data_IF_617683812722
#
_entry.id   IF_617683812722
#
_cell.length_a   1.000
_cell.length_b   1.000
_cell.length_c   1.000
_cell.angle_alpha   90.00
_cell.angle_beta   90.00
_cell.angle_gamma   90.00
#
_symmetry.space_group_name_H-M   'P 1'
#
loop_
_entity.id
_entity.type
_entity.pdbx_description
1 polymer ?
#
# COMPACT_ATOMS: atom_id res chain seq x y z
N UNK A 1 9.10 -2.17 49.34
CA UNK A 1 9.60 -2.71 48.21
C UNK A 1 10.44 -1.80 47.48
N UNK A 2 11.89 -2.45 48.17
CA UNK A 2 13.49 -1.43 47.90
C UNK A 2 13.16 0.06 46.59
N UNK A 3 13.41 0.77 46.65
CA UNK A 3 13.79 2.18 45.26
C UNK A 3 15.13 2.19 45.06
N UNK A 4 15.83 1.63 44.22
CA UNK A 4 17.41 2.36 43.80
C UNK A 4 17.16 3.77 43.34
N UNK A 5 17.88 3.82 44.26
CA UNK A 5 18.21 5.74 43.81
C UNK A 5 19.45 5.30 42.67
N UNK A 6 19.74 5.75 41.84
CA UNK A 6 20.51 6.07 40.56
C UNK A 6 20.86 7.57 40.96
N UNK A 7 21.54 8.14 41.46
CA UNK A 7 21.81 9.48 41.45
C UNK A 7 23.42 9.63 40.42
N UNK A 8 23.21 10.43 39.48
CA UNK A 8 24.30 11.40 39.23
C UNK A 8 23.69 12.60 38.65
N UNK A 9 23.88 13.46 39.79
CA UNK A 9 23.51 15.48 40.13
C UNK A 9 24.66 15.72 39.38
N UNK A 10 23.90 16.12 38.11
CA UNK A 10 24.28 17.61 37.24
C UNK A 10 23.15 18.56 37.30
N UNK A 11 23.67 19.87 38.02
CA UNK A 11 22.49 21.10 38.55
C UNK A 11 21.21 21.19 37.42
N UNK A 12 20.17 20.42 37.74
CA UNK A 12 18.51 20.77 36.91
C UNK A 12 17.80 20.10 37.82
N UNK A 13 16.61 20.86 38.46
CA UNK A 13 15.69 20.04 39.44
C UNK A 13 15.07 18.71 38.70
N UNK A 14 15.22 17.52 39.72
CA UNK A 14 14.50 16.44 39.47
C UNK A 14 13.07 16.33 38.45
N UNK A 15 12.98 15.54 37.46
CA UNK A 15 12.06 14.81 36.81
C UNK A 15 11.25 13.64 37.47
N UNK A 16 9.96 13.93 37.69
CA UNK A 16 9.52 12.51 38.53
C UNK A 16 7.89 12.33 38.38
N UNK A 17 7.30 11.22 38.22
CA UNK A 17 5.91 11.02 38.40
C UNK A 17 6.05 10.32 39.72
N UNK A 18 4.86 11.22 40.06
CA UNK A 18 4.25 10.69 41.50
C UNK A 18 2.81 10.10 41.39
N UNK A 19 2.62 9.07 41.55
CA UNK A 19 1.11 8.09 42.11
C UNK A 19 0.65 8.54 43.28
N UNK A 20 0.15 9.71 43.49
CA UNK A 20 -0.75 9.74 44.89
C UNK A 20 -1.83 8.86 44.95
N UNK A 21 -2.14 8.69 45.92
CA UNK A 21 -3.12 7.54 46.79
C UNK A 21 -4.52 7.54 46.24
N UNK A 22 -4.90 8.26 45.47
CA UNK A 22 -6.00 8.18 44.60
C UNK A 22 -6.60 8.12 43.45
N UNK A 23 -5.66 7.16 42.50
CA UNK A 23 -5.45 6.85 41.52
C UNK A 23 -5.40 8.07 40.18
N UNK A 24 -4.82 9.60 40.52
CA UNK A 24 -4.75 10.36 39.35
C UNK A 24 -3.47 10.46 38.91
N UNK A 25 -3.03 10.26 37.74
CA UNK A 25 -1.85 10.85 37.05
C UNK A 25 -1.32 11.86 36.60
N UNK A 26 -1.01 12.70 37.85
CA UNK A 26 -0.45 14.06 37.05
C UNK A 26 0.54 14.12 35.88
N UNK A 27 0.46 14.63 34.81
CA UNK A 27 1.57 14.73 33.83
C UNK A 27 2.10 15.54 33.87
N UNK A 28 3.29 16.09 34.60
CA UNK A 28 3.81 17.35 34.67
C UNK A 28 4.25 17.92 33.31
N UNK A 29 3.98 18.34 31.89
CA UNK A 29 4.70 18.71 30.84
C UNK A 29 5.64 20.21 31.09
N UNK A 30 6.88 19.45 30.81
CA UNK A 30 7.65 20.72 31.23
C UNK A 30 8.73 20.98 30.27
N UNK A 31 8.38 22.30 29.72
CA UNK A 31 8.87 22.69 28.50
C UNK A 31 10.75 23.41 28.87
N UNK A 32 11.15 22.61 28.60
CA UNK A 32 12.94 23.08 28.37
C UNK A 32 13.22 24.10 27.42
N UNK A 33 12.74 25.11 26.79
CA UNK A 33 13.36 25.54 25.58
C UNK A 33 12.20 25.25 24.59
N UNK A 34 12.61 25.46 23.37
CA UNK A 34 11.91 24.68 22.31
C UNK A 34 11.94 23.05 22.70
N UNK A 35 11.91 22.49 23.45
CA UNK A 35 12.33 20.49 23.35
C UNK A 35 11.37 20.60 24.48
N UNK A 36 10.17 20.19 24.23
CA UNK A 36 9.14 19.38 25.43
C UNK A 36 9.89 17.71 25.70
N UNK A 37 10.31 17.50 26.68
CA UNK A 37 10.80 16.03 27.29
C UNK A 37 9.86 15.64 27.47
N UNK A 38 8.75 14.92 26.86
CA UNK A 38 7.51 14.16 27.21
C UNK A 38 8.76 12.34 27.01
N UNK A 39 8.76 12.09 27.98
CA UNK A 39 9.57 10.45 28.13
C UNK A 39 9.46 9.73 26.93
N UNK A 40 10.52 10.08 25.71
CA UNK A 40 10.03 9.04 24.93
C UNK A 40 10.11 7.43 25.16
N UNK A 41 9.95 7.31 26.06
CA UNK A 41 9.89 5.81 26.52
C UNK A 41 8.57 5.18 27.00
N UNK A 42 7.65 6.31 27.26
CA UNK A 42 6.54 5.86 27.85
C UNK A 42 5.15 6.39 27.22
N UNK A 43 5.15 6.96 26.22
CA UNK A 43 3.94 7.54 25.40
C UNK A 43 4.19 6.65 23.98
N UNK A 44 3.45 8.06 23.05
CA UNK A 44 3.48 7.74 21.61
C UNK A 44 4.79 7.48 21.32
N UNK A 45 5.46 6.52 20.36
CA UNK A 45 6.65 6.71 19.65
C UNK A 45 6.74 7.29 18.43
N UNK A 46 7.78 8.27 18.80
CA UNK A 46 8.78 9.14 17.82
C UNK A 46 9.61 8.19 16.61
N UNK A 47 9.01 8.34 15.41
CA UNK A 47 10.25 7.60 14.38
C UNK A 47 9.88 7.36 12.90
N UNK A 48 8.60 6.57 13.67
CA UNK A 48 7.80 6.47 12.15
C UNK A 48 6.95 7.41 11.91
N UNK A 49 6.25 7.78 10.46
CA UNK A 49 4.79 7.84 10.40
C UNK A 49 3.36 7.28 10.89
N UNK A 50 4.05 5.77 10.93
CA UNK A 50 3.01 4.84 11.58
C UNK A 50 3.17 4.87 13.40
N UNK A 51 3.05 5.77 14.03
CA UNK A 51 3.49 6.07 14.96
C UNK A 51 2.48 5.13 15.80
N UNK A 52 1.32 5.10 15.70
CA UNK A 52 0.33 4.24 16.35
C UNK A 52 0.62 2.58 16.33
N UNK A 53 1.03 2.15 15.10
CA UNK A 53 1.82 0.88 14.91
C UNK A 53 3.06 0.64 15.43
N UNK A 54 3.61 1.25 15.67
CA UNK A 54 5.14 1.27 16.44
C UNK A 54 5.00 1.18 17.63
N UNK A 55 3.82 2.00 18.56
CA UNK A 55 4.12 2.23 19.76
C UNK A 55 2.89 1.00 20.39
N UNK A 56 1.86 0.31 19.71
CA UNK A 56 1.44 -1.09 19.88
C UNK A 56 2.21 -2.09 20.08
N UNK A 57 2.97 -1.97 18.64
CA UNK A 57 3.95 -3.12 18.72
C UNK A 57 5.21 -3.43 19.77
N UNK A 58 5.23 -2.11 20.67
CA UNK A 58 5.98 -1.86 21.40
C UNK A 58 6.07 -2.59 22.87
N UNK A 59 4.36 -1.64 22.86
CA UNK A 59 3.10 -2.29 24.18
C UNK A 59 3.50 -3.87 24.24
N UNK A 60 3.00 -4.32 23.09
CA UNK A 60 3.29 -6.26 23.18
C UNK A 60 4.51 -6.66 23.14
N UNK A 61 5.11 -6.09 22.70
CA UNK A 61 6.64 -6.43 22.97
C UNK A 61 7.43 -6.63 24.56
N UNK A 62 6.32 -5.50 25.41
CA UNK A 62 6.58 -5.45 27.09
C UNK A 62 5.74 -6.69 27.14
N UNK A 63 5.13 -7.49 26.79
CA UNK A 63 4.44 -8.72 27.18
C UNK A 63 2.80 -8.40 27.26
N UNK A 64 2.19 -7.72 26.95
CA UNK A 64 0.71 -6.48 27.47
C UNK A 64 0.44 -7.80 26.37
N UNK A 65 -1.11 -7.92 26.84
CA UNK A 65 -1.87 -8.56 25.63
C UNK A 65 -3.10 -7.70 24.77
N UNK A 66 -3.49 -7.25 23.58
CA UNK A 66 -4.81 -6.82 22.96
C UNK A 66 -6.15 -7.03 22.92
N UNK A 67 -7.08 -6.94 23.12
CA UNK A 67 -8.04 -8.00 22.80
C UNK A 67 -9.01 -6.38 22.12
N UNK A 68 -9.37 -7.22 20.47
CA UNK A 68 -10.47 -6.62 19.99
C UNK A 68 -12.11 -6.75 20.46
N UNK A 69 -12.93 -5.64 20.35
CA UNK A 69 -14.36 -5.48 20.78
C UNK A 69 -15.11 -5.48 19.90
N UNK A 70 -16.00 -5.56 19.27
CA UNK A 70 -16.91 -5.20 18.02
C UNK A 70 -18.13 -5.33 18.40
N UNK A 71 -18.70 -4.45 19.25
CA UNK A 71 -20.08 -3.88 19.64
C UNK A 71 -21.19 -3.61 18.35
N UNK A 72 -22.07 -4.13 18.84
CA UNK A 72 -23.31 -3.71 16.89
C UNK A 72 -24.23 -2.93 18.12
N UNK A 73 -24.77 -1.80 17.68
CA UNK A 73 -23.77 -1.17 16.38
C UNK A 73 -22.46 -0.91 16.93
N UNK A 74 -21.66 -0.35 15.72
CA UNK A 74 -20.28 0.39 16.02
C UNK A 74 -20.50 1.41 17.00
N UNK A 75 -19.88 0.93 17.86
CA UNK A 75 -19.24 2.52 19.11
C UNK A 75 -18.65 3.46 18.41
N UNK A 76 -17.98 3.40 17.58
CA UNK A 76 -17.27 4.85 17.00
C UNK A 76 -17.63 4.64 15.29
N UNK A 77 -17.53 5.57 14.74
CA UNK A 77 -17.57 5.84 13.41
C UNK A 77 -17.02 7.11 13.00
N UNK A 78 -16.49 7.00 11.68
CA UNK A 78 -15.31 7.86 11.01
C UNK A 78 -15.47 8.49 10.03
N UNK A 79 -15.02 9.20 9.75
CA UNK A 79 -15.23 9.74 7.91
C UNK A 79 -14.26 9.27 7.35
N UNK A 80 -14.63 8.77 5.96
CA UNK A 80 -13.40 7.93 5.35
C UNK A 80 -13.15 9.08 4.29
N UNK A 81 -12.25 9.18 3.55
CA UNK A 81 -11.26 9.82 2.54
C UNK A 81 -12.45 10.49 1.53
N UNK A 82 -12.78 11.29 0.85
CA UNK A 82 -13.77 11.33 0.05
C UNK A 82 -13.28 11.50 -1.57
N UNK A 83 -11.94 10.88 -1.93
CA UNK A 83 -12.00 10.41 -3.11
C UNK A 83 -10.27 9.81 -3.49
N UNK A 84 -10.14 9.42 -4.40
CA UNK A 84 -8.95 8.50 -4.76
C UNK A 84 -7.80 9.21 -4.30
N UNK A 85 -7.20 10.46 -4.90
CA UNK A 85 -6.27 11.45 -4.06
C UNK A 85 -6.31 11.33 -2.36
N UNK A 86 -6.95 11.46 -1.84
CA UNK A 86 -6.67 11.73 -0.75
C UNK A 86 -6.96 9.90 -0.06
N UNK A 87 -7.16 9.36 -0.39
CA UNK A 87 -6.63 7.61 0.33
C UNK A 87 -5.85 7.34 -0.40
N UNK A 88 -5.06 7.48 -1.71
CA UNK A 88 -4.04 7.02 -2.03
C UNK A 88 -2.78 7.98 -1.40
N UNK A 89 -2.86 8.89 -1.20
CA UNK A 89 -2.46 9.88 0.27
C UNK A 89 -1.86 9.48 1.39
N UNK A 90 -3.10 9.09 1.79
CA UNK A 90 -3.24 8.22 3.25
C UNK A 90 -2.65 6.61 3.19
N UNK A 91 -2.64 6.28 2.18
CA UNK A 91 -1.85 4.53 1.82
C UNK A 91 -0.60 4.91 1.35
N UNK A 92 -0.19 6.21 0.54
CA UNK A 92 1.58 6.38 0.69
C UNK A 92 1.77 6.26 2.62
N UNK A 93 1.65 7.42 2.98
CA UNK A 93 1.70 7.72 3.87
C UNK A 93 1.79 6.23 5.18
N UNK A 94 0.71 5.38 5.08
CA UNK A 94 1.02 4.27 5.85
C UNK A 94 2.37 3.23 5.61
N UNK A 95 2.14 3.20 3.76
CA UNK A 95 2.93 2.38 4.01
C UNK A 95 4.82 2.88 4.24
N UNK A 96 5.15 4.15 4.36
CA UNK A 96 5.76 4.52 4.45
C UNK A 96 6.45 4.44 5.70
N UNK A 97 5.59 4.27 6.35
CA UNK A 97 5.33 4.58 8.06
C UNK A 97 5.87 3.12 8.40
N UNK A 98 4.85 2.28 7.87
CA UNK A 98 5.33 0.76 8.19
C UNK A 98 6.54 0.45 7.69
N UNK A 99 7.13 0.91 6.49
CA UNK A 99 8.58 0.16 6.14
C UNK A 99 9.42 1.20 7.02
N UNK A 100 9.35 2.03 7.19
CA UNK A 100 10.48 2.68 8.39
C UNK A 100 10.53 1.62 9.39
N UNK A 101 9.06 1.16 9.94
CA UNK A 101 8.90 0.73 11.20
C UNK A 101 10.44 -0.64 10.74
N UNK A 102 9.79 -1.33 9.66
CA UNK A 102 10.86 -2.76 9.13
C UNK A 102 12.25 -2.28 9.10
N UNK A 103 12.71 -1.21 8.70
CA UNK A 103 13.85 -0.78 8.81
C UNK A 103 14.71 -0.39 10.06
N UNK A 104 13.53 -0.23 11.18
CA UNK A 104 14.00 0.44 12.36
C UNK A 104 14.63 -0.43 13.15
N UNK A 105 15.13 -0.05 14.38
CA UNK A 105 15.63 -0.79 15.75
C UNK A 105 14.51 -1.69 16.00
N UNK A 106 13.50 -0.87 16.21
CA UNK A 106 11.86 -1.19 16.71
C UNK A 106 11.67 -2.19 15.72
N UNK A 107 12.45 -2.74 14.76
CA UNK A 107 11.24 -4.07 13.80
C UNK A 107 10.72 -4.98 14.61
N UNK A 108 9.69 -5.61 14.19
CA UNK A 108 9.18 -6.61 14.19
C UNK A 108 10.13 -8.35 14.82
N UNK A 109 10.90 -7.81 13.50
CA UNK A 109 12.11 -9.42 13.37
C UNK A 109 12.74 -9.37 14.48
N UNK A 110 13.59 -8.28 15.22
CA UNK A 110 14.35 -7.81 15.98
C UNK A 110 13.67 -8.70 17.52
N UNK A 111 12.16 -7.70 17.74
CA UNK A 111 11.55 -7.43 18.94
C UNK A 111 11.44 -8.80 19.39
N UNK A 112 11.30 -9.89 18.66
CA UNK A 112 11.00 -11.32 18.51
C UNK A 112 12.33 -12.18 18.74
N UNK A 113 13.09 -11.64 18.69
CA UNK A 113 14.67 -12.41 19.55
C UNK A 113 15.05 -11.42 20.79
N UNK A 114 14.77 -10.27 20.66
CA UNK A 114 15.10 -9.47 21.94
C UNK A 114 14.03 -9.44 22.94
N UNK A 115 13.17 -9.27 22.61
CA UNK A 115 12.07 -8.70 23.36
C UNK A 115 10.85 -10.00 23.83
N UNK A 116 9.70 -9.63 24.19
CA UNK A 116 8.53 -10.93 24.30
C UNK A 116 7.46 -11.00 23.94
N UNK A 117 7.97 -10.12 22.17
CA UNK A 117 7.25 -10.59 21.13
C UNK A 117 6.75 -11.82 20.46
N UNK A 118 5.52 -12.39 20.60
CA UNK A 118 5.54 -14.08 19.97
C UNK A 118 6.07 -13.93 19.11
N UNK A 119 5.98 -15.41 18.06
CA UNK A 119 6.53 -16.07 16.87
C UNK A 119 5.06 -15.13 16.02
N UNK A 120 4.07 -15.68 16.42
CA UNK A 120 2.61 -15.69 15.48
C UNK A 120 2.77 -13.79 15.44
N UNK A 121 2.68 -13.50 16.66
CA UNK A 121 2.63 -11.76 16.75
C UNK A 121 3.20 -11.44 15.83
N UNK A 122 4.98 -11.75 15.85
CA UNK A 122 6.08 -11.21 14.95
C UNK A 122 5.27 -11.44 13.54
N UNK A 123 4.88 -12.60 12.80
CA UNK A 123 4.23 -12.84 11.70
C UNK A 123 3.44 -12.25 11.40
N UNK A 124 2.99 -11.41 11.91
CA UNK A 124 1.46 -10.97 11.82
C UNK A 124 2.05 -9.21 11.69
N UNK A 125 2.73 -9.13 12.45
CA UNK A 125 3.51 -7.57 12.11
C UNK A 125 4.23 -7.14 10.66
N UNK A 126 5.07 -8.39 10.39
CA UNK A 126 5.45 -9.02 9.55
C UNK A 126 5.09 -8.32 7.92
N UNK A 127 3.73 -9.33 8.33
CA UNK A 127 3.03 -9.66 7.29
C UNK A 127 2.44 -8.38 7.04
N UNK A 128 1.78 -7.23 7.84
CA UNK A 128 1.48 -6.25 8.03
C UNK A 128 2.46 -5.34 7.44
N UNK A 129 3.39 -5.68 7.79
CA UNK A 129 4.08 -4.14 7.72
C UNK A 129 4.67 -4.11 6.38
N UNK A 130 4.54 -5.33 5.47
CA UNK A 130 5.19 -5.52 4.35
C UNK A 130 4.85 -4.86 3.06
N UNK A 131 4.06 -3.75 3.49
CA UNK A 131 2.88 -3.48 2.46
C UNK A 131 4.05 -2.79 1.27
N UNK A 132 4.61 -1.72 1.60
CA UNK A 132 5.96 -1.39 0.79
C UNK A 132 6.90 -2.28 -0.06
N UNK A 133 7.54 -3.39 0.62
CA UNK A 133 7.91 -3.91 -0.06
C UNK A 133 7.37 -5.11 -1.13
N UNK A 134 6.12 -5.18 -0.92
CA UNK A 134 5.16 -5.90 -2.08
C UNK A 134 4.87 -4.74 -3.62
N UNK A 135 5.04 -3.64 -3.60
CA UNK A 135 5.03 -3.36 -4.36
C UNK A 135 6.15 -3.44 -5.91
N UNK A 136 7.07 -3.91 -5.28
CA UNK A 136 8.15 -4.26 -6.36
C UNK A 136 8.11 -5.18 -7.42
N UNK A 137 7.72 -6.39 -6.45
CA UNK A 137 7.38 -7.91 -7.48
C UNK A 137 5.63 -8.19 -7.60
N UNK A 138 4.94 -6.99 -7.00
CA UNK A 138 3.68 -6.85 -7.95
C UNK A 138 4.04 -5.86 -9.30
N UNK A 139 5.07 -4.72 -9.51
CA UNK A 139 5.03 -4.62 -10.49
C UNK A 139 4.87 -5.00 -11.60
N UNK A 140 6.48 -6.00 -10.97
CA UNK A 140 6.92 -6.89 -11.73
C UNK A 140 6.05 -7.83 -12.54
N UNK A 141 5.45 -8.79 -11.60
CA UNK A 141 4.34 -9.55 -12.07
C UNK A 141 3.83 -8.89 -13.03
N UNK A 142 3.22 -7.70 -12.46
CA UNK A 142 1.69 -7.17 -13.56
C UNK A 142 2.55 -6.41 -14.48
N UNK A 143 3.61 -5.85 -14.94
CA UNK A 143 3.98 -5.77 -16.43
C UNK A 143 4.24 -7.08 -17.23
N UNK A 144 5.06 -8.48 -16.75
CA UNK A 144 5.31 -9.18 -17.32
C UNK A 144 4.59 -9.78 -18.10
N UNK A 145 2.82 -10.06 -18.24
CA UNK A 145 2.42 -10.69 -19.38
C UNK A 145 2.48 -9.56 -20.94
N UNK A 146 2.62 -8.32 -20.43
CA UNK A 146 2.79 -7.62 -21.75
C UNK A 146 3.81 -7.59 -22.62
N UNK A 147 5.22 -7.39 -21.06
CA UNK A 147 6.44 -7.55 -21.81
C UNK A 147 6.30 -9.16 -22.56
N UNK A 148 5.94 -10.48 -22.34
CA UNK A 148 6.11 -11.90 -22.93
C UNK A 148 4.90 -11.15 -24.56
N UNK A 149 4.09 -10.66 -24.42
CA UNK A 149 3.76 -10.25 -25.80
C UNK A 149 4.30 -9.33 -26.54
N UNK A 150 4.84 -8.29 -26.21
CA UNK A 150 5.19 -7.88 -27.50
C UNK A 150 7.26 -8.09 -27.69
N UNK A 151 7.69 -8.60 -26.39
CA UNK A 151 8.95 -9.55 -26.97
C UNK A 151 9.06 -10.90 -27.75
N UNK A 152 7.78 -11.56 -27.98
CA UNK A 152 7.57 -12.69 -28.33
C UNK A 152 7.81 -13.65 -27.54
N UNK A 153 7.98 -13.72 -26.43
CA UNK A 153 8.55 -14.81 -25.13
C UNK A 153 7.12 -14.76 -24.89
N UNK A 154 7.23 -15.82 -24.04
CA UNK A 154 6.06 -17.00 -22.79
C UNK A 154 6.84 -17.40 -21.35
N UNK A 155 5.50 -17.07 -20.76
CA UNK A 155 6.14 -17.42 -19.48
C UNK A 155 5.23 -18.73 -18.33
N UNK A 156 3.94 -18.76 -19.37
CA UNK A 156 3.06 -19.53 -19.04
C UNK A 156 3.29 -21.13 -19.74
N UNK A 157 3.27 -22.15 -19.64
CA UNK A 157 3.07 -23.55 -20.13
C UNK A 157 2.13 -23.23 -21.60
N UNK A 158 2.29 -23.97 -22.85
CA UNK A 158 1.64 -23.70 -23.35
C UNK A 158 0.01 -24.52 -23.29
N UNK A 159 -1.21 -24.16 -24.10
CA UNK A 159 -2.74 -24.31 -23.35
C UNK A 159 -2.61 -26.32 -24.04
N UNK A 160 -1.72 -26.83 -24.97
CA UNK A 160 -1.67 -28.46 -25.30
C UNK A 160 -1.08 -29.19 -24.34
N UNK A 161 -0.22 -28.44 -23.37
CA UNK A 161 0.55 -28.80 -22.37
C UNK A 161 -0.33 -28.87 -20.98
N UNK A 162 -0.38 -30.53 -19.98
CA UNK A 162 -0.99 -30.97 -19.52
C UNK A 162 -1.05 -29.75 -17.83
N UNK A 163 1.05 -29.19 -18.18
CA UNK A 163 1.17 -28.40 -17.47
C UNK A 163 0.74 -26.65 -16.86
N UNK A 164 -0.61 -26.89 -18.30
CA UNK A 164 -1.16 -25.52 -17.69
C UNK A 164 -1.97 -25.59 -16.84
N UNK A 165 -2.56 -26.93 -16.65
CA UNK A 165 -3.54 -26.40 -15.30
C UNK A 165 -2.83 -26.41 -13.89
N UNK A 166 -1.88 -26.24 -13.68
CA UNK A 166 -1.20 -25.89 -12.05
C UNK A 166 -1.27 -24.41 -11.86
N UNK A 167 -1.24 -23.31 -12.91
CA UNK A 167 -1.38 -22.03 -12.66
C UNK A 167 -2.97 -21.99 -12.85
N UNK A 168 -3.74 -22.65 -13.60
CA UNK A 168 -5.42 -22.41 -13.64
C UNK A 168 -5.37 -23.09 -12.25
N UNK A 169 -5.12 -24.25 -11.50
CA UNK A 169 -5.89 -24.77 -10.86
C UNK A 169 -5.20 -23.26 -9.40
N UNK A 170 -4.17 -22.44 -9.50
CA UNK A 170 -3.52 -22.24 -8.21
C UNK A 170 -4.72 -20.65 -8.51
N UNK A 171 -5.08 -20.12 -9.73
CA UNK A 171 -5.69 -19.40 -10.06
C UNK A 171 -7.40 -19.16 -9.26
N UNK A 172 -7.76 -20.37 -9.80
CA UNK A 172 -8.82 -20.48 -9.70
C UNK A 172 -9.29 -20.47 -8.09
N UNK A 173 -8.36 -21.60 -7.42
CA UNK A 173 -8.34 -21.83 -6.02
C UNK A 173 -8.40 -20.32 -4.53
N UNK A 174 -7.31 -19.33 -5.35
CA UNK A 174 -6.90 -18.01 -4.79
C UNK A 174 -8.39 -17.44 -4.86
N UNK A 175 -8.85 -16.99 -6.10
CA UNK A 175 -10.16 -16.63 -6.48
C UNK A 175 -11.09 -17.09 -5.42
N UNK A 176 -11.67 -18.26 -5.28
CA UNK A 176 -12.70 -18.89 -5.00
C UNK A 176 -12.47 -18.61 -3.47
N UNK A 177 -11.56 -18.96 -2.74
CA UNK A 177 -10.99 -18.98 -1.14
C UNK A 177 -11.33 -17.35 -1.25
N UNK A 178 -10.98 -16.67 -1.51
CA UNK A 178 -11.00 -14.87 -1.35
C UNK A 178 -12.56 -14.51 -1.27
N UNK A 179 -13.25 -14.88 -2.62
CA UNK A 179 -14.47 -15.09 -2.35
C UNK A 179 -15.69 -15.47 -1.56
N UNK A 180 -15.03 -16.86 -0.49
CA UNK A 180 -15.74 -17.17 0.44
C UNK A 180 -15.18 -16.97 1.28
N UNK A 181 -14.15 -16.25 1.95
CA UNK A 181 -13.33 -15.30 3.17
C UNK A 181 -14.54 -14.06 2.91
N UNK A 182 -14.35 -13.17 1.95
CA UNK A 182 -15.82 -12.10 1.94
C UNK A 182 -16.92 -12.38 1.80
N UNK A 183 -17.64 -13.09 1.74
CA UNK A 183 -18.97 -14.23 2.00
C UNK A 183 -19.45 -14.17 3.39
N UNK A 184 -18.29 -15.21 3.59
CA UNK A 184 -18.33 -15.50 5.05
C UNK A 184 -18.26 -14.46 6.17
N UNK A 185 -17.52 -13.63 6.07
CA UNK A 185 -17.85 -11.76 6.43
C UNK A 185 -19.06 -11.27 6.68
N UNK A 186 -19.71 -11.50 5.41
CA UNK A 186 -21.00 -10.81 5.44
C UNK A 186 -20.92 -9.73 4.35
N UNK A 187 -19.43 -9.56 3.66
CA UNK A 187 -19.75 -8.81 2.80
C UNK A 187 -19.89 -8.57 0.97
N UNK A 188 -20.25 -7.83 0.07
CA UNK A 188 -20.63 -7.96 -1.00
C UNK A 188 -19.37 -8.59 -2.28
N UNK A 189 -19.92 -9.44 -2.99
CA UNK A 189 -19.48 -10.08 -4.04
C UNK A 189 -18.39 -8.27 -4.72
N UNK A 190 -19.40 -7.35 -4.80
CA UNK A 190 -19.04 -6.16 -5.10
C UNK A 190 -17.74 -5.30 -4.43
N UNK A 191 -17.85 -5.95 -2.79
CA UNK A 191 -16.50 -5.23 -2.11
C UNK A 191 -15.91 -6.39 -2.30
N UNK A 192 -15.87 -7.45 -2.40
CA UNK A 192 -14.50 -8.39 -3.01
C UNK A 192 -13.86 -7.75 -3.94
N UNK A 193 -14.67 -7.73 -5.45
CA UNK A 193 -13.91 -7.16 -6.22
C UNK A 193 -13.24 -5.81 -6.00
N UNK A 194 -13.84 -5.16 -5.78
CA UNK A 194 -13.19 -3.65 -4.92
C UNK A 194 -11.44 -3.73 -4.83
N UNK A 195 -11.69 -4.81 -3.84
CA UNK A 195 -10.31 -5.02 -2.61
C UNK A 195 -9.60 -5.58 -4.02
N UNK A 196 -9.82 -6.60 -4.68
CA UNK A 196 -8.80 -7.43 -5.25
C UNK A 196 -8.42 -6.38 -6.77
N UNK A 197 -9.01 -5.14 -7.09
CA UNK A 197 -8.47 -4.13 -7.79
C UNK A 197 -8.25 -3.46 -7.01
N UNK A 198 -8.44 -2.31 -6.06
CA UNK A 198 -7.73 -1.85 -5.33
C UNK A 198 -6.47 -2.20 -4.65
N UNK A 199 -6.57 -3.45 -4.24
CA UNK A 199 -4.85 -4.00 -3.77
C UNK A 199 -3.86 -3.76 -4.62
N UNK A 200 -3.77 -3.81 -5.94
CA UNK A 200 -3.15 -3.86 -7.02
C UNK A 200 -3.06 -2.70 -7.62
N UNK A 201 -3.95 -1.53 -7.98
CA UNK A 201 -3.44 -0.59 -7.93
C UNK A 201 -3.09 0.21 -6.70
N UNK A 202 -3.21 0.29 -5.63
CA UNK A 202 -2.41 1.19 -4.64
C UNK A 202 -0.94 0.72 -4.60
N UNK A 203 -0.79 -1.26 -4.63
CA UNK A 203 0.37 -1.69 -4.45
C UNK A 203 1.30 -0.91 -5.84
N UNK A 204 0.55 -0.37 -6.98
CA UNK A 204 2.08 -0.06 -8.04
C UNK A 204 1.41 1.52 -7.88
N UNK A 205 0.81 1.65 -7.00
CA UNK A 205 0.65 3.41 -6.72
C UNK A 205 1.53 3.87 -5.38
N UNK A 206 0.24 4.38 -4.34
CA UNK A 206 0.91 4.47 -2.98
C UNK A 206 2.25 3.74 -2.63
N UNK A 207 2.13 2.67 -2.72
CA UNK A 207 2.96 1.37 -2.07
C UNK A 207 4.76 1.82 -2.63
N UNK A 208 4.47 1.73 -3.62
CA UNK A 208 5.48 1.91 -4.48
C UNK A 208 6.44 3.45 -4.38
N UNK A 209 5.25 4.54 -4.62
CA UNK A 209 5.81 5.61 -3.96
C UNK A 209 6.24 5.83 -2.13
N UNK A 210 5.42 5.19 -1.47
CA UNK A 210 5.95 4.88 -0.12
C UNK A 210 7.30 4.23 -0.08
N UNK A 211 7.45 2.86 -0.89
CA UNK A 211 8.72 2.18 -1.12
C UNK A 211 9.89 3.15 -1.28
N UNK A 212 9.92 3.83 -2.65
CA UNK A 212 11.08 4.51 -2.86
C UNK A 212 11.66 5.73 -2.40
N UNK A 213 10.10 6.42 -1.04
CA UNK A 213 10.61 8.06 0.00
C UNK A 213 11.07 6.34 0.91
N UNK A 214 11.23 5.85 1.23
CA UNK A 214 11.69 5.05 2.69
C UNK A 214 13.48 4.57 1.78
N UNK A 215 13.57 4.07 0.75
CA UNK A 215 15.08 3.62 0.32
C UNK A 215 15.66 5.10 0.01
N UNK A 216 15.23 6.23 -0.23
CA UNK A 216 15.64 7.16 -0.67
C UNK A 216 16.38 8.00 1.01
N UNK A 217 15.56 7.82 1.39
CA UNK A 217 15.90 8.16 3.31
C UNK A 217 16.90 7.54 3.90
N UNK A 218 17.03 5.99 3.25
CA UNK A 218 18.42 5.06 3.79
C UNK A 218 19.31 5.12 3.20
N UNK A 219 19.32 5.80 1.72
CA UNK A 219 20.38 6.27 0.79
C UNK A 219 21.11 7.61 1.22
N UNK A 220 20.30 8.30 2.23
CA UNK A 220 20.62 9.71 2.70
C UNK A 220 20.30 10.43 1.64
N UNK A 221 19.14 10.48 0.91
CA UNK A 221 19.05 11.35 -0.34
C UNK A 221 17.77 11.73 -0.58
N UNK A 222 17.31 11.79 1.10
CA UNK A 222 16.10 12.83 1.08
C UNK A 222 15.74 12.76 2.33
N UNK A 223 14.95 13.86 2.80
CA UNK A 223 14.27 13.33 4.12
C UNK A 223 12.43 13.12 3.70
N UNK A 224 12.13 12.19 4.51
CA UNK A 224 10.52 11.96 4.39
C UNK A 224 9.95 12.54 4.53
N UNK A 225 9.28 14.08 4.16
CA UNK A 225 8.47 14.48 4.45
C UNK A 225 7.12 14.48 4.89
N UNK A 226 6.29 14.34 5.88
CA UNK A 226 4.69 13.84 6.75
C UNK A 226 4.02 14.77 5.47
N UNK A 227 3.59 14.22 4.33
CA UNK A 227 2.45 14.54 3.69
C UNK A 227 1.63 14.59 4.43
N UNK A 228 0.41 15.81 4.71
CA UNK A 228 -0.79 15.74 5.54
C UNK A 228 -1.48 15.43 4.71
N UNK A 229 -2.66 14.39 5.20
CA UNK A 229 -3.81 13.72 3.79
C UNK A 229 -4.70 15.20 4.48
N UNK A 230 -5.38 16.11 3.37
CA UNK A 230 -6.17 16.53 3.07
C UNK A 230 -7.86 15.95 3.72
N UNK A 231 -8.23 16.05 4.76
CA UNK A 231 -9.33 15.89 5.75
C UNK A 231 -10.13 17.44 4.75
N UNK A 232 -10.69 16.93 2.84
CA UNK A 232 -11.65 17.93 2.41
C UNK A 232 -13.17 17.88 3.70
N UNK A 233 -13.29 19.53 4.41
CA UNK A 233 -14.56 19.58 4.34
C UNK A 233 -15.16 19.53 3.62
N UNK A 234 -16.73 18.36 3.69
CA UNK A 234 -17.51 18.12 2.29
C UNK A 234 -17.68 19.17 1.56
N UNK A 235 -17.53 19.61 0.82
CA UNK A 235 -17.85 20.70 -0.45
C UNK A 235 -19.51 20.18 -0.15
N UNK A 236 -20.02 21.55 -0.16
CA UNK A 236 -21.62 21.84 0.28
C UNK A 236 -22.63 20.67 0.19
N UNK A 237 -24.01 20.17 0.89
CA UNK A 237 -24.29 19.35 0.27
C UNK A 237 -25.60 19.71 -0.91
N UNK A 238 -25.04 18.96 -2.22
CA UNK A 238 -25.61 19.25 -3.03
C UNK A 238 -24.78 18.66 -4.46
N UNK A 239 -23.83 19.02 -4.42
CA UNK A 239 -23.20 18.34 -6.38
C UNK A 239 -23.11 17.47 -6.37
N UNK A 240 -23.38 15.95 -5.53
CA UNK A 240 -22.98 14.81 -5.69
C UNK A 240 -24.42 14.41 -5.86
N UNK A 241 -24.50 14.13 -7.18
CA UNK A 241 -25.68 13.12 -7.66
C UNK A 241 -25.27 11.88 -6.88
N UNK A 242 -26.16 11.35 -6.87
CA UNK A 242 -26.32 9.97 -6.03
C UNK A 242 -25.98 8.62 -7.12
N UNK A 243 -25.28 9.35 -8.38
CA UNK A 243 -25.05 8.61 -9.71
C UNK A 243 -23.26 8.62 -9.60
N UNK A 244 -22.81 9.50 -8.73
CA UNK A 244 -21.10 9.74 -8.50
C UNK A 244 -20.38 8.55 -7.70
N UNK A 245 -21.79 8.23 -6.09
CA UNK A 245 -21.65 7.62 -5.25
C UNK A 245 -20.35 6.66 -5.39
N UNK A 246 -19.18 6.17 -5.38
CA UNK A 246 -18.43 5.40 -5.66
C UNK A 246 -17.23 5.59 -6.86
N UNK A 247 -17.39 6.74 -7.47
CA UNK A 247 -16.38 6.87 -8.20
C UNK A 247 -15.23 7.04 -7.95
N UNK A 248 -14.04 6.79 -8.89
CA UNK A 248 -12.81 6.76 -8.52
C UNK A 248 -12.27 8.20 -8.70
N UNK A 249 -11.82 9.35 -8.35
CA UNK A 249 -11.40 10.48 -8.79
C UNK A 249 -9.85 10.63 -8.79
N UNK A 250 -9.50 11.55 -9.48
CA UNK A 250 -7.99 12.22 -9.52
C UNK A 250 -7.56 13.33 -9.56
N UNK A 251 -6.41 13.62 -9.53
CA UNK A 251 -5.52 14.65 -9.53
C UNK A 251 -4.18 14.69 -10.84
N UNK A 252 -3.46 16.17 -10.45
CA UNK A 252 -2.50 16.02 -10.76
C UNK A 252 -1.58 15.40 -10.14
N UNK A 253 -1.17 14.56 -9.40
CA UNK A 253 -0.21 14.02 -8.92
C UNK A 253 -0.01 13.02 -9.17
N UNK A 254 1.95 12.81 -9.68
CA UNK A 254 2.58 11.80 -10.08
C UNK A 254 2.38 10.12 -9.51
N UNK A 255 1.60 10.08 -8.61
CA UNK A 255 1.03 9.28 -7.71
C UNK A 255 0.03 8.00 -8.74
N UNK A 256 -0.27 8.68 -9.88
CA UNK A 256 -1.26 7.72 -10.87
C UNK A 256 -0.61 7.55 -11.86
N UNK A 257 0.79 8.20 -12.39
CA UNK A 257 1.43 7.79 -13.97
C UNK A 257 1.97 5.97 -13.77
N UNK A 258 2.28 6.02 -12.66
CA UNK A 258 2.77 4.18 -12.67
C UNK A 258 1.62 3.37 -13.03
N UNK A 259 0.50 3.27 -12.60
CA UNK A 259 -0.72 2.59 -12.92
C UNK A 259 -1.27 2.98 -14.45
N UNK A 260 -1.20 4.30 -14.82
CA UNK A 260 -1.59 4.78 -15.71
C UNK A 260 -0.36 4.18 -16.70
N UNK A 261 0.69 4.20 -16.81
CA UNK A 261 1.81 3.93 -17.75
C UNK A 261 1.54 2.06 -18.23
N UNK A 262 1.02 1.24 -17.13
CA UNK A 262 0.92 -0.17 -16.75
C UNK A 262 -0.35 -0.57 -17.54
N UNK A 263 -1.38 0.62 -17.26
CA UNK A 263 -2.81 0.17 -18.20
C UNK A 263 -1.98 0.21 -19.52
N UNK A 264 -1.72 1.31 -19.61
CA UNK A 264 -1.05 2.14 -20.91
C UNK A 264 -0.49 1.17 -22.00
N UNK A 265 0.11 0.00 -21.22
CA UNK A 265 1.70 -0.98 -22.13
C UNK A 265 0.47 -2.37 -22.32
N UNK A 266 -0.29 -2.16 -21.28
CA UNK A 266 -1.29 -3.74 -21.49
C UNK A 266 -2.10 -3.70 -22.70
N UNK A 267 -2.75 -2.39 -23.02
CA UNK A 267 -3.50 -1.61 -23.90
C UNK A 267 -2.82 -2.01 -25.33
N UNK A 268 -1.16 -1.29 -25.38
CA UNK A 268 -0.50 -1.51 -26.40
C UNK A 268 0.14 -3.16 -26.57
N UNK A 269 0.25 -3.83 -25.97
CA UNK A 269 0.15 -5.39 -25.89
C UNK A 269 -0.91 -6.19 -26.49
N UNK A 270 -1.93 -5.41 -26.33
CA UNK A 270 -3.38 -6.37 -26.64
C UNK A 270 -3.14 -6.14 -28.47
N UNK A 271 -3.14 -4.36 -28.51
CA UNK A 271 -3.28 -4.12 -29.82
C UNK A 271 -1.86 -4.76 -31.06
N UNK A 272 -0.97 -4.97 -30.26
CA UNK A 272 0.47 -5.68 -31.00
C UNK A 272 -0.04 -6.95 -31.37
N UNK A 273 -0.68 -7.45 -30.27
CA UNK A 273 -1.50 -8.95 -30.80
C UNK A 273 -2.45 -8.80 -31.46
N UNK A 274 -3.38 -8.53 -31.61
CA UNK A 274 -4.18 -8.17 -32.55
C UNK A 274 -4.18 -7.88 -33.67
N UNK A 275 -2.80 -7.24 -34.03
CA UNK A 275 -2.26 -7.08 -35.32
C UNK A 275 -1.07 -7.98 -35.91
N UNK A 276 -1.09 -8.64 -34.87
CA UNK A 276 0.07 -9.76 -35.57
C UNK A 276 1.61 -8.95 -36.10
N UNK A 277 1.93 -7.86 -35.11
CA UNK A 277 2.10 -7.35 -35.50
C UNK A 277 4.23 -7.18 -34.67
N UNK A 278 3.85 -8.60 -33.97
CA UNK A 278 5.09 -9.50 -33.40
C UNK A 278 4.98 -10.85 -33.63
N UNK A 279 3.68 -11.23 -35.03
CA UNK A 279 3.85 -12.41 -34.71
C UNK A 279 5.14 -13.46 -35.82
N UNK A 280 5.96 -14.37 -34.94
CA UNK A 280 6.80 -15.72 -35.66
C UNK A 280 6.04 -16.58 -35.17
N UNK A 281 5.26 -17.07 -33.44
CA UNK A 281 5.23 -17.64 -32.79
C UNK A 281 3.52 -17.73 -33.08
N UNK A 282 2.84 -18.48 -33.57
CA UNK A 282 1.22 -18.36 -33.56
C UNK A 282 0.30 -18.15 -32.39
N UNK A 283 -0.61 -17.19 -32.37
CA UNK A 283 -1.43 -16.81 -31.25
C UNK A 283 -1.39 -17.78 -30.14
N UNK A 284 -1.63 -19.05 -30.53
CA UNK A 284 -2.04 -20.36 -29.90
C UNK A 284 -0.75 -20.36 -28.34
N UNK A 285 0.26 -19.51 -29.01
CA UNK A 285 1.66 -20.33 -27.88
C UNK A 285 1.49 -19.22 -26.81
N UNK A 286 0.36 -17.80 -27.38
CA UNK A 286 0.18 -16.61 -26.19
C UNK A 286 -1.13 -16.13 -25.50
N UNK A 287 -2.24 -17.02 -25.40
CA UNK A 287 -3.07 -17.47 -25.10
C UNK A 287 -3.24 -16.48 -23.99
N UNK A 288 -2.48 -17.50 -22.70
CA UNK A 288 -2.33 -17.22 -21.21
C UNK A 288 -2.21 -16.03 -21.15
N UNK A 289 -0.88 -15.37 -22.09
CA UNK A 289 -0.30 -14.00 -21.56
C UNK A 289 -1.48 -12.90 -21.90
N UNK A 290 -2.27 -13.29 -23.15
CA UNK A 290 -3.03 -12.53 -23.59
C UNK A 290 -4.47 -12.25 -22.48
N UNK A 291 -4.72 -13.03 -21.88
CA UNK A 291 -6.13 -13.46 -21.10
C UNK A 291 -5.59 -12.94 -19.35
N UNK A 292 -4.16 -13.08 -19.32
CA UNK A 292 -3.26 -11.97 -17.95
C UNK A 292 -3.44 -10.84 -18.31
N UNK A 293 -3.03 -10.29 -19.78
CA UNK A 293 -3.04 -8.86 -20.08
C UNK A 293 -4.83 -8.24 -19.55
N UNK A 294 -5.36 -9.20 -19.93
CA UNK A 294 -7.08 -8.45 -19.95
C UNK A 294 -7.75 -8.44 -18.82
N UNK A 295 -7.31 -9.71 -17.88
CA UNK A 295 -7.32 -9.91 -16.41
C UNK A 295 -6.54 -8.20 -15.37
N UNK A 296 -5.52 -7.60 -16.02
CA UNK A 296 -4.85 -6.59 -16.14
C UNK A 296 -6.02 -5.60 -15.97
N UNK A 297 -6.19 -5.47 -17.18
CA UNK A 297 -6.75 -4.00 -17.71
C UNK A 297 -8.39 -3.77 -17.27
N UNK A 298 -8.97 -5.31 -16.63
CA UNK A 298 -10.11 -5.38 -15.71
C UNK A 298 -10.05 -4.84 -14.39
N UNK A 299 -8.89 -5.34 -13.80
CA UNK A 299 -8.34 -4.95 -12.92
C UNK A 299 -8.22 -3.05 -12.32
N UNK A 300 -7.48 -2.81 -13.26
CA UNK A 300 -7.22 -1.05 -13.75
C UNK A 300 -8.24 -0.48 -14.29
N UNK A 301 -9.55 -1.03 -14.47
CA UNK A 301 -10.90 -0.66 -15.27
C UNK A 301 -11.12 0.63 -14.72
N UNK A 302 -10.75 1.08 -13.28
CA UNK A 302 -10.80 2.63 -12.68
C UNK A 302 -10.34 4.00 -13.42
N UNK A 303 -8.64 3.10 -14.10
CA UNK A 303 -7.75 4.09 -14.85
C UNK A 303 -8.09 4.16 -15.94
N UNK A 304 -9.14 3.04 -16.75
CA UNK A 304 -9.33 2.87 -18.33
C UNK A 304 -10.52 3.96 -18.16
N UNK A 305 -11.64 3.86 -17.29
CA UNK A 305 -12.68 4.66 -17.46
C UNK A 305 -11.70 6.61 -16.96
N UNK A 306 -11.05 6.88 -16.30
CA UNK A 306 -9.93 7.84 -16.22
C UNK A 306 -9.58 7.95 -17.49
N UNK A 307 -9.17 7.68 -18.22
CA UNK A 307 -8.74 8.10 -19.39
C UNK A 307 -9.60 8.83 -19.91
N UNK A 308 -10.79 8.79 -20.21
CA UNK A 308 -12.07 9.31 -21.11
C UNK A 308 -12.63 9.70 -20.35
N UNK A 309 -12.17 10.00 -18.81
CA UNK A 309 -12.73 11.02 -18.12
C UNK A 309 -13.02 12.45 -18.25
N UNK A 310 -13.95 12.79 -17.21
CA UNK A 310 -14.02 14.82 -17.51
C UNK A 310 -13.74 15.20 -16.02
N UNK A 311 -13.30 16.34 -15.60
CA UNK A 311 -12.83 16.95 -14.54
C UNK A 311 -11.82 16.34 -13.54
N UNK A 312 -12.77 16.06 -12.24
CA UNK A 312 -12.04 15.68 -11.01
C UNK A 312 -12.09 13.72 -11.25
N UNK A 313 -12.82 13.12 -12.39
CA UNK A 313 -13.24 11.94 -12.60
C UNK A 313 -12.27 11.35 -14.11
N UNK A 314 -11.46 12.45 -14.64
CA UNK A 314 -10.42 11.96 -15.67
C UNK A 314 -9.15 12.75 -15.30
N UNK A 315 -7.93 11.53 -15.39
CA UNK A 315 -6.31 11.78 -15.21
C UNK A 315 -6.08 12.58 -16.57
N UNK A 316 -5.35 13.80 -14.98
CA UNK A 316 -4.80 15.24 -15.90
C UNK A 316 -3.81 14.90 -17.62
N UNK A 317 -4.37 15.42 -18.44
CA UNK A 317 -3.32 15.14 -19.59
C UNK A 317 -2.29 15.10 -19.23
N UNK A 318 -1.70 16.11 -18.33
CA UNK A 318 0.17 15.95 -17.81
C UNK A 318 0.66 14.46 -17.57
N UNK A 319 -0.33 13.83 -16.88
CA UNK A 319 -0.12 12.44 -16.31
C UNK A 319 -0.04 11.48 -17.20
N UNK A 320 -0.98 11.57 -18.48
CA UNK A 320 -1.25 10.70 -19.70
C UNK A 320 -0.70 10.61 -20.50
N UNK A 321 0.33 12.50 -20.81
CA UNK A 321 1.49 12.45 -21.32
C UNK A 321 2.87 11.57 -20.88
N UNK A 322 3.30 11.60 -19.58
CA UNK A 322 3.95 11.23 -18.52
C UNK A 322 4.26 9.80 -18.90
N UNK A 323 3.00 8.97 -19.22
CA UNK A 323 2.56 7.56 -18.59
C UNK A 323 3.02 7.01 -20.19
N UNK A 324 2.49 7.93 -21.29
CA UNK A 324 2.32 7.31 -22.63
C UNK A 324 4.00 7.52 -23.02
N UNK A 325 4.77 8.68 -22.66
CA UNK A 325 6.56 8.56 -22.68
C UNK A 325 6.71 7.22 -22.02
N UNK A 326 6.46 6.92 -20.59
CA UNK A 326 7.50 5.64 -20.36
C UNK A 326 6.65 4.44 -20.64
N UNK A 327 5.32 4.09 -21.40
CA UNK A 327 5.26 2.90 -21.90
C UNK A 327 5.50 3.13 -23.46
N UNK A 328 6.18 3.97 -24.28
CA UNK A 328 6.64 4.11 -24.99
C UNK A 328 8.13 3.47 -24.93
N UNK A 329 8.92 4.34 -23.98
CA UNK A 329 10.12 3.37 -23.54
C UNK A 329 10.38 2.08 -22.94
N UNK A 330 9.10 2.09 -22.47
CA UNK A 330 8.73 0.29 -22.43
C UNK A 330 8.86 -0.50 -23.78
N UNK A 331 8.17 -0.04 -24.48
CA UNK A 331 7.94 -0.83 -25.46
C UNK A 331 9.57 -0.52 -26.34
N UNK A 332 10.13 0.39 -26.47
CA UNK A 332 11.24 0.42 -27.28
C UNK A 332 12.74 -0.45 -26.18
N UNK A 333 12.30 -0.58 -25.05
CA UNK A 333 13.16 -1.25 -24.33
C UNK A 333 12.84 -2.77 -24.90
N UNK A 334 11.62 -3.29 -25.15
CA UNK A 334 11.16 -4.61 -25.27
C UNK A 334 11.64 -4.99 -26.92
N UNK A 335 11.77 -4.41 -28.05
CA UNK A 335 12.05 -4.17 -29.29
C UNK A 335 13.39 -4.34 -29.61
N UNK A 336 14.40 -3.45 -28.20
CA UNK A 336 15.56 -3.50 -28.58
C UNK A 336 16.80 -5.10 -27.89
N UNK A 337 15.68 -5.53 -26.65
CA UNK A 337 16.53 -6.80 -26.33
C UNK A 337 16.03 -8.01 -27.42
N UNK A 338 14.70 -7.72 -28.75
CA UNK A 338 14.56 -9.01 -29.41
C UNK A 338 15.96 -8.87 -30.73
N UNK A 339 16.40 -7.49 -31.07
CA UNK A 339 17.90 -7.84 -32.08
C UNK A 339 18.85 -8.40 -31.50
#
# INVERSE_FOLDING_TARGET
MEVKKFGRSYGGGDVGARLDGRSNLTITLKCLGNYVAIHVQIGCLYGSTTEDVLTGMRIQARGWKSTDCRPDPPAFLGCAPSGGPAALTQQKRWATGLLEILFSKNSPFIAAFTAKLQFRQCLAYLWFISWALRSIPELCYLALPAYCIMAGSHFLPKVQEPAVLIPISLFVSYNFYTLFEYYGAGFSIRACWNNLRMGRITAVTAWLFGFFSVILKLLGLSETVFEVTKKDQSTTPGEGSDKDAGRFTFDGSLIFVPATTLLLVHLMALVTALLGLFDHVGIESRIGEIICSVWVVLCFSPFLKGLFGKGKYGIPTSSISKSVALALLFLACTTTVRK
#
